data_IF_711298550519
#
_entry.id   IF_711298550519
#
_cell.length_a   1.000
_cell.length_b   1.000
_cell.length_c   1.000
_cell.angle_alpha   90.00
_cell.angle_beta   90.00
_cell.angle_gamma   90.00
#
_symmetry.space_group_name_H-M   'P 1'
#
loop_
_entity.id
_entity.type
_entity.pdbx_description
1 polymer ?
#
# COMPACT_ATOMS: atom_id res chain seq x y z
N UNK A 1 20.82 1.12 53.48
CA UNK A 1 20.25 1.79 52.27
C UNK A 1 21.04 1.26 51.02
N UNK A 2 20.18 1.52 49.50
CA UNK A 2 21.11 1.16 48.50
C UNK A 2 20.73 -0.29 47.89
N UNK A 3 20.24 -1.06 48.56
CA UNK A 3 19.54 -2.45 47.42
C UNK A 3 18.25 -2.26 46.51
N UNK A 4 17.60 -1.29 46.54
CA UNK A 4 16.51 -0.46 46.10
C UNK A 4 16.57 0.24 44.72
N UNK A 5 18.01 0.49 43.97
CA UNK A 5 17.99 1.54 42.13
C UNK A 5 17.95 0.38 41.71
N UNK A 6 17.30 -1.12 41.42
CA UNK A 6 17.68 -1.63 40.35
C UNK A 6 15.92 -2.31 40.12
N UNK A 7 15.17 -1.61 40.11
CA UNK A 7 13.33 -2.22 40.00
C UNK A 7 12.90 -1.21 39.18
N UNK A 8 13.51 -0.10 38.75
CA UNK A 8 12.87 1.17 37.59
C UNK A 8 13.14 0.75 35.99
N UNK A 9 13.25 -0.56 35.82
CA UNK A 9 13.68 -0.95 34.03
C UNK A 9 12.62 -0.82 33.84
N UNK A 10 10.88 -0.35 34.14
CA UNK A 10 10.21 -0.33 33.07
C UNK A 10 10.28 -0.55 31.84
N UNK A 11 10.27 -2.09 31.92
CA UNK A 11 9.74 -2.46 30.81
C UNK A 11 8.74 -1.83 29.78
N UNK A 12 9.10 -0.45 29.13
CA UNK A 12 8.18 -0.19 28.04
C UNK A 12 8.58 -0.94 27.06
N UNK A 13 8.26 -2.41 26.92
CA UNK A 13 7.55 -3.09 25.82
C UNK A 13 5.85 -2.30 25.44
N UNK A 14 6.46 -1.50 24.49
CA UNK A 14 5.36 -1.11 23.86
C UNK A 14 5.36 -2.40 22.67
N UNK A 15 4.55 -3.08 23.28
CA UNK A 15 3.74 -3.93 21.94
C UNK A 15 3.37 -2.88 20.65
N UNK A 16 3.93 -3.48 19.51
CA UNK A 16 3.19 -2.75 18.22
C UNK A 16 2.01 -2.46 18.62
N UNK A 17 1.34 -2.11 18.75
CA UNK A 17 -0.33 -1.45 18.52
C UNK A 17 -0.55 -1.77 16.94
N UNK A 18 -0.47 -3.10 16.27
CA UNK A 18 -0.92 -2.98 14.77
C UNK A 18 -2.22 -1.97 14.50
N UNK A 19 -1.71 -0.72 14.26
CA UNK A 19 -3.08 0.06 14.09
C UNK A 19 -3.93 -0.91 12.78
N UNK A 20 -4.77 -1.46 13.41
CA UNK A 20 -5.38 -2.20 12.09
C UNK A 20 -5.86 -1.33 10.99
N UNK A 21 -6.14 -1.70 9.85
CA UNK A 21 -6.57 -1.21 8.65
C UNK A 21 -8.21 -1.10 8.75
N UNK A 22 -8.52 0.36 8.74
CA UNK A 22 -10.47 -0.15 8.26
C UNK A 22 -10.65 -0.34 7.66
N UNK A 23 -11.79 -1.01 7.61
CA UNK A 23 -12.65 -1.80 6.68
C UNK A 23 -12.81 -0.74 5.17
N UNK A 24 -12.93 0.38 5.27
CA UNK A 24 -12.80 1.92 4.27
C UNK A 24 -11.98 1.69 3.78
N UNK A 25 -10.41 1.90 4.24
CA UNK A 25 -9.38 1.83 4.21
C UNK A 25 -8.53 0.71 3.38
N UNK A 26 -9.06 -0.80 4.03
CA UNK A 26 -8.71 -1.44 3.45
C UNK A 26 -9.74 -2.23 2.19
N UNK A 27 -10.37 -1.52 1.46
CA UNK A 27 -11.42 -1.83 0.32
C UNK A 27 -10.94 -0.79 -0.03
N UNK A 28 -10.77 0.04 -0.09
CA UNK A 28 -10.09 1.79 -1.01
C UNK A 28 -8.46 1.31 -1.66
N UNK A 29 -7.47 0.47 -0.48
CA UNK A 29 -6.35 0.15 -1.04
C UNK A 29 -6.29 -1.48 -1.68
N UNK A 30 -7.68 -2.12 -1.72
CA UNK A 30 -7.71 -2.72 -3.31
C UNK A 30 -8.07 -2.48 -3.93
N UNK A 31 -8.89 -1.36 -4.25
CA UNK A 31 -9.47 -0.39 -4.92
C UNK A 31 -8.07 0.33 -6.04
N UNK A 32 -7.08 0.76 -5.38
CA UNK A 32 -6.19 1.72 -5.49
C UNK A 32 -5.07 0.64 -6.06
N UNK A 33 -5.10 -0.46 -5.63
CA UNK A 33 -4.40 -1.45 -6.66
C UNK A 33 -4.94 -2.14 -6.97
N UNK A 34 -6.01 -2.47 -7.92
CA UNK A 34 -6.69 -2.97 -9.39
C UNK A 34 -6.61 -1.67 -10.20
N UNK A 35 -6.52 -0.33 -9.75
CA UNK A 35 -6.25 1.07 -10.82
C UNK A 35 -4.85 0.77 -10.77
N UNK A 36 -4.13 0.35 -10.04
CA UNK A 36 -2.68 0.40 -10.63
C UNK A 36 -2.26 -0.57 -11.36
N UNK A 37 -2.53 -1.63 -11.53
CA UNK A 37 -2.72 -3.67 -11.90
C UNK A 37 -3.05 -3.10 -13.30
N UNK A 38 -4.00 -1.84 -13.15
CA UNK A 38 -5.01 -1.81 -14.86
C UNK A 38 -4.04 -0.98 -15.43
N UNK A 39 -3.36 -0.13 -15.04
CA UNK A 39 -2.20 0.74 -15.87
C UNK A 39 -1.24 -0.20 -16.87
N UNK A 40 -0.87 -1.16 -16.05
CA UNK A 40 -0.27 -1.83 -17.00
C UNK A 40 -0.70 -2.56 -18.14
N UNK A 41 -1.92 -3.02 -18.44
CA UNK A 41 -2.48 -3.02 -19.45
C UNK A 41 -3.61 -2.56 -20.04
N UNK A 42 -2.68 -1.15 -20.52
CA UNK A 42 -3.43 -0.48 -21.55
C UNK A 42 -3.95 -0.76 -22.92
N UNK A 43 -4.73 -0.15 -23.58
CA UNK A 43 -5.10 -0.69 -24.88
C UNK A 43 -4.47 -0.08 -25.88
N UNK A 44 -3.65 -0.89 -26.96
CA UNK A 44 -3.09 -0.43 -28.26
C UNK A 44 -3.52 0.92 -28.78
N UNK A 45 -2.69 1.98 -28.50
CA UNK A 45 -2.46 3.30 -29.03
C UNK A 45 -2.68 4.33 -27.83
N UNK A 46 -2.75 3.57 -26.72
CA UNK A 46 -2.52 4.91 -25.21
C UNK A 46 -0.98 5.10 -25.43
N UNK A 47 -0.73 6.28 -25.09
CA UNK A 47 0.92 6.55 -24.07
C UNK A 47 0.82 7.21 -23.05
N UNK A 48 1.24 6.19 -22.51
CA UNK A 48 1.28 6.19 -20.58
C UNK A 48 3.10 6.61 -20.53
N UNK A 49 2.80 7.39 -19.24
CA UNK A 49 4.59 7.77 -19.41
C UNK A 49 5.43 5.90 -18.39
N UNK A 50 6.74 5.86 -18.79
CA UNK A 50 6.85 4.97 -18.04
C UNK A 50 7.07 5.17 -16.59
N UNK A 51 7.68 5.71 -16.65
CA UNK A 51 7.29 6.35 -14.60
C UNK A 51 6.36 6.65 -14.16
N UNK A 52 5.44 6.23 -14.51
CA UNK A 52 4.06 6.07 -13.90
C UNK A 52 3.60 4.69 -13.85
N UNK A 53 4.22 3.99 -14.43
CA UNK A 53 4.17 2.54 -14.27
C UNK A 53 4.86 2.24 -13.94
N UNK A 54 5.76 2.12 -13.50
CA UNK A 54 6.87 1.85 -12.03
C UNK A 54 6.30 2.26 -11.11
N UNK A 55 5.91 3.47 -10.99
CA UNK A 55 5.40 4.41 -9.83
C UNK A 55 4.06 2.96 -9.23
N UNK A 56 3.52 3.11 -10.31
CA UNK A 56 1.97 2.30 -10.16
C UNK A 56 2.58 1.06 -9.54
N UNK A 57 3.59 -0.17 -10.37
CA UNK A 57 3.99 -1.07 -9.69
C UNK A 57 4.53 -1.35 -8.17
N UNK A 58 5.18 0.23 -8.29
CA UNK A 58 5.90 0.01 -6.61
C UNK A 58 4.70 0.11 -5.68
N UNK A 59 4.12 1.22 -6.24
CA UNK A 59 2.55 1.23 -5.23
C UNK A 59 1.77 -0.08 -4.38
N UNK A 60 1.37 -1.21 -5.74
CA UNK A 60 1.01 -2.08 -5.31
C UNK A 60 2.12 -3.02 -4.65
N UNK A 61 3.33 -3.24 -4.69
CA UNK A 61 4.03 -3.48 -3.56
C UNK A 61 4.11 -3.27 -2.58
N UNK A 62 4.34 -1.91 -1.99
CA UNK A 62 3.95 -1.30 -1.33
C UNK A 62 3.09 -1.47 -0.21
N UNK A 63 1.53 -1.62 -0.80
CA UNK A 63 0.15 -1.52 -0.25
C UNK A 63 0.38 -2.75 0.17
N UNK A 64 0.68 -3.89 -0.47
CA UNK A 64 0.65 -5.46 -0.11
C UNK A 64 1.88 -5.55 0.83
N UNK A 65 3.10 -4.94 0.61
CA UNK A 65 4.04 -5.31 2.36
C UNK A 65 3.57 -4.50 3.52
N UNK A 66 2.75 -3.01 3.21
CA UNK A 66 1.49 -2.77 4.39
C UNK A 66 1.18 -3.46 5.10
N UNK A 67 -0.19 -4.18 4.04
CA UNK A 67 -1.05 -4.83 4.53
C UNK A 67 -0.90 -6.33 5.33
N UNK A 68 0.62 -7.07 5.04
CA UNK A 68 0.70 -7.70 5.66
C UNK A 68 1.80 -7.54 6.95
N UNK A 69 2.45 -6.36 6.94
CA UNK A 69 2.90 -5.45 7.94
C UNK A 69 2.26 -5.37 9.05
N UNK A 70 0.88 -5.19 8.92
CA UNK A 70 -0.33 -4.80 9.99
C UNK A 70 -1.32 -6.19 10.04
N UNK A 71 -0.68 -7.41 9.34
CA UNK A 71 -1.61 -8.68 10.16
C UNK A 71 -2.69 -8.89 8.83
N UNK A 72 -2.90 -8.47 7.79
CA UNK A 72 -4.00 -8.77 6.70
C UNK A 72 -3.26 -9.91 6.28
N UNK A 73 -4.31 -11.03 5.93
CA UNK A 73 -3.84 -12.45 5.77
C UNK A 73 -3.40 -12.19 4.60
N UNK A 74 -2.23 -12.90 3.77
CA UNK A 74 -2.24 -12.91 2.07
C UNK A 74 -3.24 -13.20 1.30
N UNK A 75 -4.11 -14.06 1.42
CA UNK A 75 -5.25 -14.81 0.73
C UNK A 75 -5.86 -14.00 0.87
N UNK A 76 -6.28 -12.92 1.81
CA UNK A 76 -7.60 -11.93 1.91
C UNK A 76 -7.45 -10.60 1.02
N UNK A 77 -6.24 -9.98 1.41
CA UNK A 77 -5.44 -9.89 0.73
C UNK A 77 -5.26 -9.69 -1.21
N UNK A 78 -5.07 -10.45 -1.72
CA UNK A 78 -5.11 -11.17 -2.78
C UNK A 78 -6.21 -10.96 -3.54
N UNK A 79 -7.27 -12.02 -2.72
CA UNK A 79 -8.91 -11.83 -3.04
C UNK A 79 -9.42 -10.22 -3.17
N UNK A 80 -9.34 -9.69 -2.59
CA UNK A 80 -9.61 -8.32 -2.44
C UNK A 80 -8.88 -7.42 -3.63
N UNK A 81 -7.70 -8.18 -4.11
CA UNK A 81 -7.32 -6.77 -4.92
C UNK A 81 -7.39 -7.51 -6.32
N UNK A 82 -7.32 -9.20 -6.62
CA UNK A 82 -8.08 -9.74 -7.67
C UNK A 82 -8.96 -8.88 -8.02
N UNK A 83 -10.23 -9.04 -7.46
CA UNK A 83 -11.61 -8.50 -7.46
C UNK A 83 -11.57 -7.26 -7.60
N UNK A 84 -10.61 -6.28 -7.39
CA UNK A 84 -10.58 -4.77 -7.70
C UNK A 84 -9.60 -4.76 -9.34
N UNK A 85 -9.05 -5.28 -9.79
CA UNK A 85 -8.04 -5.93 -10.97
C UNK A 85 -9.33 -5.96 -12.10
N UNK A 86 -10.35 -7.07 -11.55
CA UNK A 86 -10.91 -7.54 -12.86
C UNK A 86 -11.81 -6.24 -13.19
N UNK A 87 -12.39 -5.80 -12.02
CA UNK A 87 -13.30 -4.28 -12.40
C UNK A 87 -12.72 -3.24 -12.90
N UNK A 88 -11.32 -3.40 -12.94
CA UNK A 88 -10.69 -1.96 -14.18
C UNK A 88 -10.21 -2.79 -14.94
N UNK A 89 -9.84 -3.91 -15.30
CA UNK A 89 -9.40 -4.12 -16.26
C UNK A 89 -9.66 -3.82 -17.93
N UNK A 90 -9.10 -3.53 -18.65
CA UNK A 90 -9.36 -3.04 -20.35
C UNK A 90 -9.88 -1.51 -19.71
N UNK A 91 -10.03 -0.88 -18.34
CA UNK A 91 -10.66 0.81 -19.01
C UNK A 91 -9.16 1.65 -18.87
N UNK A 92 -9.99 2.69 -19.71
CA UNK A 92 -8.78 3.33 -20.26
C UNK A 92 -7.86 4.11 -18.89
N UNK A 93 -6.47 4.77 -19.32
CA UNK A 93 -5.98 5.33 -18.68
C UNK A 93 -6.59 6.95 -17.69
N UNK A 94 -6.66 6.86 -16.36
CA UNK A 94 -7.32 7.69 -15.65
C UNK A 94 -6.14 8.50 -14.88
N UNK A 95 -5.85 9.49 -15.35
CA UNK A 95 -4.61 10.13 -14.61
C UNK A 95 -5.18 10.84 -13.12
N UNK A 96 -6.10 11.65 -13.19
CA UNK A 96 -6.69 11.50 -11.63
C UNK A 96 -7.08 10.56 -10.36
N UNK A 97 -7.80 9.16 -10.96
CA UNK A 97 -7.99 8.29 -10.30
C UNK A 97 -6.52 7.66 -9.93
N UNK A 98 -5.33 7.48 -10.53
CA UNK A 98 -4.06 7.03 -10.03
C UNK A 98 -2.83 8.22 -9.59
N UNK A 99 -3.61 9.30 -9.12
CA UNK A 99 -2.77 10.64 -8.37
C UNK A 99 -3.88 10.68 -7.16
N UNK A 100 -4.75 9.81 -7.13
CA UNK A 100 -6.29 10.08 -5.76
C UNK A 100 -5.38 8.82 -5.20
N UNK A 101 -5.31 7.62 -6.25
CA UNK A 101 -4.50 6.80 -5.19
C UNK A 101 -3.16 6.97 -4.50
N UNK A 102 -2.42 7.90 -5.53
CA UNK A 102 -0.92 8.07 -5.13
C UNK A 102 -1.11 8.98 -2.99
N UNK A 103 -1.94 9.83 -3.26
CA UNK A 103 -2.04 10.50 -1.73
C UNK A 103 -2.69 9.63 -1.11
N UNK A 104 -3.56 8.77 -1.53
CA UNK A 104 -3.99 7.83 -0.83
C UNK A 104 -3.45 7.01 0.12
N UNK A 105 -2.33 6.27 -0.76
CA UNK A 105 -1.65 5.68 -0.60
C UNK A 105 -0.50 6.07 0.53
N UNK A 106 0.35 7.56 -0.09
CA UNK A 106 0.93 8.38 0.89
C UNK A 106 0.62 8.64 2.07
N UNK A 107 -0.96 9.04 2.67
CA UNK A 107 -1.84 9.34 3.71
C UNK A 107 -1.75 8.03 4.77
N UNK A 108 -2.15 6.82 4.09
CA UNK A 108 -2.27 5.81 4.87
C UNK A 108 -0.79 5.07 5.08
N UNK A 109 -0.06 4.71 4.58
CA UNK A 109 1.58 4.08 4.92
C UNK A 109 2.35 4.82 5.54
N UNK A 110 3.03 4.70 7.00
CA UNK A 110 3.76 5.16 7.44
C UNK A 110 5.51 5.31 6.34
N UNK A 111 5.68 7.18 6.20
CA UNK A 111 6.79 7.51 4.91
C UNK A 111 6.32 6.70 3.75
N UNK A 112 5.07 6.73 3.27
CA UNK A 112 4.31 5.98 1.83
C UNK A 112 5.07 6.14 0.74
N UNK A 113 5.28 7.43 0.71
CA UNK A 113 6.29 8.26 -0.49
C UNK A 113 7.52 7.61 -0.50
N UNK A 114 8.09 7.74 0.18
CA UNK A 114 9.53 7.32 0.30
C UNK A 114 9.84 5.69 0.41
N UNK A 115 8.76 4.60 0.87
CA UNK A 115 8.71 3.32 0.57
C UNK A 115 8.21 3.06 -0.86
N UNK A 116 7.59 3.98 -1.62
CA UNK A 116 7.21 3.79 -3.22
C UNK A 116 8.78 4.06 -3.65
N UNK A 117 9.33 5.06 -3.75
CA UNK A 117 10.58 5.75 -4.26
C UNK A 117 11.67 4.78 -4.02
N UNK A 118 11.41 4.39 -2.77
CA UNK A 118 13.14 2.77 -2.73
C UNK A 118 12.80 1.69 -3.35
N UNK A 119 11.32 1.61 -4.15
CA UNK A 119 11.27 0.53 -4.72
C UNK A 119 11.51 0.43 -6.11
N UNK A 120 11.41 2.01 -6.74
CA UNK A 120 11.35 2.43 -8.20
C UNK A 120 13.04 2.35 -8.54
N UNK A 121 14.21 2.50 -7.18
CA UNK A 121 15.07 2.36 -7.40
C UNK A 121 16.06 1.37 -7.46
N UNK A 122 15.19 0.40 -7.67
CA UNK A 122 15.66 -1.31 -7.76
C UNK A 122 15.21 -1.80 -8.71
#
# INVERSE_FOLDING_TARGET
MNKIIFVIISIFFSLPTYADMSDENKSKAWDCSGIYLSNYFLPVGETFEYNMKEKSMSSVKVLKEYALEIGIPEKEWDQGVNKAADKHYGSKFDEAKTEECHNFLEGLIPNGKERVNKVVLY
#
